data_IF_433277087054
#
_entry.id   IF_433277087054
#
_cell.length_a   1.000
_cell.length_b   1.000
_cell.length_c   1.000
_cell.angle_alpha   90.00
_cell.angle_beta   90.00
_cell.angle_gamma   90.00
#
_symmetry.space_group_name_H-M   'P 1'
#
loop_
_entity.id
_entity.type
_entity.pdbx_description
1 polymer ?
#
# COMPACT_ATOMS: atom_id res chain seq x y z
N UNK A 1 -7.67 -15.56 30.73
CA UNK A 1 -6.45 -14.78 30.78
C UNK A 1 -6.51 -13.76 29.93
N UNK A 2 -6.39 -12.55 30.95
CA UNK A 2 -6.37 -11.13 30.70
C UNK A 2 -4.62 -10.83 29.86
N UNK A 3 -5.50 -10.52 28.14
CA UNK A 3 -4.55 -10.34 27.65
C UNK A 3 -3.62 -8.79 28.26
N UNK A 4 -2.13 -9.06 28.16
CA UNK A 4 -2.14 -7.72 28.73
C UNK A 4 -2.03 -6.29 27.74
N UNK A 5 -1.99 -5.37 28.52
CA UNK A 5 -2.15 -3.85 27.62
C UNK A 5 -1.11 -4.21 26.27
N UNK A 6 0.26 -5.00 26.61
CA UNK A 6 1.02 -4.43 25.47
C UNK A 6 0.73 -5.46 24.19
N UNK A 7 -0.34 -6.77 24.55
CA UNK A 7 -0.65 -7.50 23.14
C UNK A 7 -1.68 -6.37 22.41
N UNK A 8 -2.32 -6.15 23.26
CA UNK A 8 -3.32 -5.34 22.87
C UNK A 8 -3.25 -3.81 21.57
N UNK A 9 -2.54 -3.21 22.37
CA UNK A 9 -1.05 -2.23 21.80
C UNK A 9 -0.98 -2.70 20.58
N UNK A 10 -0.24 -4.17 20.15
CA UNK A 10 0.33 -4.84 19.04
C UNK A 10 -0.30 -5.09 17.96
N UNK A 11 -1.34 -5.31 18.60
CA UNK A 11 -2.95 -6.22 17.84
C UNK A 11 -3.25 -4.60 16.69
N UNK A 12 -3.60 -3.58 17.69
CA UNK A 12 -4.15 -2.14 17.04
C UNK A 12 -2.99 -1.72 16.27
N UNK A 13 -2.25 -1.54 16.40
CA UNK A 13 -0.64 -1.37 15.34
C UNK A 13 -1.21 -2.63 14.32
N UNK A 14 -1.29 -3.57 14.50
CA UNK A 14 -0.70 -4.53 13.18
C UNK A 14 -2.92 -4.11 12.27
N UNK A 15 -3.63 -3.79 13.07
CA UNK A 15 -4.86 -3.44 12.33
C UNK A 15 -4.57 -1.98 11.57
N UNK A 16 -3.85 -1.22 12.47
CA UNK A 16 -4.00 -0.26 11.50
C UNK A 16 -3.26 0.05 10.12
N UNK A 17 -1.99 -0.77 10.27
CA UNK A 17 -0.65 -1.14 9.64
C UNK A 17 -2.01 -1.57 8.21
N UNK A 18 -2.67 -2.95 8.20
CA UNK A 18 -3.93 -3.59 7.90
C UNK A 18 -4.89 -2.65 6.62
N UNK A 19 -5.39 -1.94 7.34
CA UNK A 19 -6.11 -0.43 6.75
C UNK A 19 -5.35 0.10 6.15
N UNK A 20 -4.13 0.57 6.50
CA UNK A 20 -2.76 1.44 5.24
C UNK A 20 -2.62 0.91 4.13
N UNK A 21 -2.96 -0.54 4.59
CA UNK A 21 -1.75 -1.46 2.92
C UNK A 21 -3.60 -1.29 2.39
N UNK A 22 -4.55 -1.41 2.65
CA UNK A 22 -5.84 -1.47 1.85
C UNK A 22 -6.56 -0.18 1.32
N UNK A 23 -6.52 0.97 2.20
CA UNK A 23 -6.56 2.43 2.05
C UNK A 23 -5.10 2.58 0.79
N UNK A 24 -4.30 2.31 0.38
CA UNK A 24 -3.25 2.50 -0.14
C UNK A 24 -3.98 1.43 -1.57
N UNK A 25 -4.11 0.75 -1.71
CA UNK A 25 -4.44 -0.52 -2.70
C UNK A 25 -5.36 0.74 -3.58
N UNK A 26 -6.56 0.47 -2.64
CA UNK A 26 -7.75 1.22 -3.38
C UNK A 26 -7.84 2.88 -3.55
N UNK A 27 -7.14 3.78 -3.07
CA UNK A 27 -6.51 5.15 -3.53
C UNK A 27 -6.14 5.01 -5.10
N UNK A 28 -4.64 4.02 -5.32
CA UNK A 28 -3.76 3.92 -6.28
C UNK A 28 -4.89 3.49 -7.56
N UNK A 29 -5.83 1.91 -6.85
CA UNK A 29 -6.52 1.24 -7.78
C UNK A 29 -7.60 2.67 -8.73
N UNK A 30 -8.18 3.21 -7.75
CA UNK A 30 -9.10 4.36 -8.32
C UNK A 30 -8.46 5.65 -8.85
N UNK A 31 -7.52 6.25 -8.95
CA UNK A 31 -6.84 7.30 -9.62
C UNK A 31 -6.44 6.44 -10.85
N UNK A 32 -6.06 5.37 -10.78
CA UNK A 32 -5.66 4.98 -12.45
C UNK A 32 -6.74 4.67 -12.92
N UNK A 33 -8.23 4.01 -12.45
CA UNK A 33 -9.02 3.65 -13.59
C UNK A 33 -10.32 4.55 -13.65
N UNK A 34 -10.02 5.84 -12.79
CA UNK A 34 -11.37 6.79 -12.90
C UNK A 34 -10.64 8.02 -14.18
N UNK A 35 -9.87 7.69 -14.45
CA UNK A 35 -8.97 8.76 -15.26
C UNK A 35 -8.44 9.44 -14.90
N UNK A 36 -8.34 9.90 -13.63
CA UNK A 36 -7.68 11.09 -12.57
C UNK A 36 -6.10 11.18 -13.03
N UNK A 37 -5.16 9.65 -12.94
CA UNK A 37 -4.19 9.41 -13.48
C UNK A 37 -3.35 9.27 -14.77
N UNK A 38 -4.47 8.60 -15.50
CA UNK A 38 -4.40 8.70 -16.86
C UNK A 38 -4.19 10.13 -17.55
N UNK A 39 -5.29 10.94 -17.25
CA UNK A 39 -5.75 12.46 -17.61
C UNK A 39 -4.25 13.10 -17.50
N UNK A 40 -4.02 13.11 -16.36
CA UNK A 40 -2.63 13.90 -15.47
C UNK A 40 -1.21 13.84 -15.86
N UNK A 41 -0.89 12.37 -16.15
CA UNK A 41 0.00 12.06 -16.47
C UNK A 41 0.06 11.52 -18.45
N UNK A 42 -0.61 11.52 -19.37
CA UNK A 42 -1.28 11.40 -20.54
C UNK A 42 -0.83 9.23 -20.75
N UNK A 43 -1.34 8.91 -19.45
CA UNK A 43 -1.40 7.31 -19.74
C UNK A 43 -2.41 7.06 -20.72
N UNK A 44 -1.94 6.13 -21.66
CA UNK A 44 -2.73 5.03 -22.63
C UNK A 44 -3.41 3.48 -21.59
N UNK A 45 -4.13 3.43 -22.10
CA UNK A 45 -4.78 1.79 -21.33
C UNK A 45 -3.46 0.88 -21.10
N UNK A 46 -3.05 0.94 -21.73
CA UNK A 46 -1.81 -0.38 -21.78
C UNK A 46 -0.74 0.24 -20.64
N UNK A 47 -0.95 1.50 -20.50
CA UNK A 47 0.64 1.69 -19.40
C UNK A 47 -0.29 1.78 -18.24
N UNK A 48 -1.67 2.14 -17.90
CA UNK A 48 -2.55 1.98 -16.67
C UNK A 48 -2.49 0.58 -16.62
N UNK A 49 -3.14 -0.28 -17.21
CA UNK A 49 -2.93 -1.51 -16.66
C UNK A 49 -1.41 -2.38 -16.57
N UNK A 50 -0.91 -1.91 -16.81
CA UNK A 50 1.15 -2.22 -16.75
C UNK A 50 1.13 -1.26 -15.19
N UNK A 51 0.83 -0.37 -15.11
CA UNK A 51 0.98 0.25 -13.68
C UNK A 51 0.18 -0.27 -12.59
N UNK A 52 -1.18 -0.64 -12.92
CA UNK A 52 -2.03 -1.23 -11.85
C UNK A 52 -1.33 -2.40 -11.47
N UNK A 53 -1.13 -3.36 -12.78
CA UNK A 53 -0.18 -4.50 -12.26
C UNK A 53 0.94 -4.72 -11.55
N UNK A 54 1.98 -3.53 -11.49
CA UNK A 54 3.11 -2.68 -11.06
C UNK A 54 2.83 -2.66 -9.30
N UNK A 55 1.69 -2.48 -9.18
CA UNK A 55 1.70 -2.95 -7.55
C UNK A 55 1.09 -4.24 -7.39
N UNK A 56 1.14 -5.07 -7.99
CA UNK A 56 -0.32 -6.61 -7.36
C UNK A 56 0.88 -7.84 -7.31
N UNK A 57 2.08 -7.85 -8.79
CA UNK A 57 3.20 -8.69 -8.13
C UNK A 57 4.31 -9.11 -7.34
N UNK A 58 4.70 -7.36 -7.26
CA UNK A 58 5.61 -7.28 -6.07
C UNK A 58 5.05 -7.58 -4.84
N UNK A 59 3.94 -7.38 -4.69
CA UNK A 59 3.00 -7.89 -3.19
C UNK A 59 2.95 -9.03 -3.08
N UNK A 60 2.44 -9.82 -4.32
CA UNK A 60 2.63 -11.62 -4.08
C UNK A 60 4.27 -12.04 -3.74
N UNK A 61 5.18 -11.37 -4.67
CA UNK A 61 6.16 -12.00 -4.60
C UNK A 61 6.97 -11.52 -2.82
N UNK A 62 6.68 -10.42 -2.31
CA UNK A 62 6.58 -9.76 -1.00
C UNK A 62 6.12 -11.22 0.08
N UNK A 63 5.02 -11.36 0.19
CA UNK A 63 4.56 -12.08 1.05
C UNK A 63 4.93 -13.39 1.07
N UNK A 64 5.52 -14.11 0.10
CA UNK A 64 6.26 -14.80 -0.03
C UNK A 64 7.51 -14.96 0.24
N UNK A 65 8.41 -13.64 -0.28
CA UNK A 65 9.82 -13.78 0.89
C UNK A 65 9.93 -13.59 2.25
N UNK A 66 9.22 -12.44 2.78
CA UNK A 66 8.91 -12.91 4.14
C UNK A 66 8.19 -13.11 4.45
N UNK A 67 7.21 -14.26 4.82
CA UNK A 67 6.64 -15.59 4.92
C UNK A 67 8.33 -16.26 5.29
N UNK A 68 9.38 -16.56 4.40
CA UNK A 68 10.33 -17.45 4.72
C UNK A 68 11.33 -16.59 5.41
N UNK A 69 11.36 -15.67 5.49
CA UNK A 69 12.50 -14.89 6.44
C UNK A 69 12.30 -14.34 7.46
N UNK A 70 10.88 -13.52 7.83
CA UNK A 70 10.63 -12.97 9.00
C UNK A 70 11.30 -13.70 10.26
N UNK A 71 11.28 -14.67 10.43
CA UNK A 71 11.71 -15.21 11.93
C UNK A 71 13.32 -15.45 11.64
N UNK A 72 13.92 -14.44 11.01
CA UNK A 72 15.71 -14.48 10.70
C UNK A 72 15.75 -12.75 10.93
N UNK A 73 15.27 -12.04 10.04
CA UNK A 73 14.93 -10.56 9.89
C UNK A 73 14.72 -9.93 10.94
N UNK A 74 13.43 -10.41 11.42
CA UNK A 74 12.30 -9.92 12.57
C UNK A 74 11.24 -9.12 12.41
N UNK A 75 10.00 -8.81 12.68
CA UNK A 75 9.37 -8.15 12.50
C UNK A 75 9.51 -6.73 12.66
N UNK A 76 10.71 -6.34 13.42
CA UNK A 76 10.21 -4.81 13.57
C UNK A 76 11.05 -3.96 12.19
N UNK A 77 12.06 -4.82 11.55
CA UNK A 77 12.90 -4.91 10.17
C UNK A 77 11.79 -4.50 9.36
N UNK A 78 10.61 -5.42 9.02
CA UNK A 78 9.91 -5.95 8.50
C UNK A 78 8.80 -4.50 8.20
N UNK A 79 8.29 -4.13 9.71
CA UNK A 79 7.55 -2.51 10.04
C UNK A 79 8.56 -1.39 9.36
N UNK A 80 9.66 -1.65 9.60
CA UNK A 80 10.67 -0.41 8.99
C UNK A 80 10.72 -0.07 7.53
N UNK A 81 11.29 -1.43 7.05
CA UNK A 81 10.63 -1.58 5.45
C UNK A 81 9.78 -1.86 4.80
N UNK A 82 8.39 -1.70 5.23
CA UNK A 82 7.20 -1.23 4.83
C UNK A 82 7.09 0.04 5.20
N UNK A 83 7.26 0.63 5.78
CA UNK A 83 7.10 2.26 6.26
C UNK A 83 7.67 3.43 5.19
N UNK A 84 9.37 2.64 5.08
CA UNK A 84 9.93 3.02 4.37
C UNK A 84 9.67 3.07 2.57
N UNK A 85 8.95 1.81 2.32
CA UNK A 85 8.35 1.47 1.35
C UNK A 85 6.54 2.76 0.73
N UNK A 86 6.25 2.63 1.69
CA UNK A 86 5.42 3.90 1.87
C UNK A 86 5.98 4.73 1.59
N UNK A 87 6.76 5.74 2.33
CA UNK A 87 7.47 7.09 2.44
C UNK A 87 8.17 7.31 0.98
N UNK A 88 8.60 6.45 0.22
CA UNK A 88 9.62 6.81 -0.89
C UNK A 88 8.38 6.29 -1.66
N UNK A 89 7.02 5.66 -2.10
CA UNK A 89 5.86 5.82 -3.22
C UNK A 89 5.46 6.90 -2.74
N UNK A 90 5.21 7.61 -1.69
CA UNK A 90 4.92 9.03 -1.43
C UNK A 90 5.39 9.96 -2.44
N UNK A 91 7.02 9.61 -2.11
CA UNK A 91 7.92 10.76 -2.63
C UNK A 91 7.70 10.75 -4.24
N UNK A 92 8.14 9.21 -4.91
CA UNK A 92 7.82 9.12 -6.03
C UNK A 92 6.44 9.92 -6.67
N UNK A 93 5.44 9.92 -6.12
CA UNK A 93 4.63 10.00 -6.65
C UNK A 93 3.82 12.19 -6.33
N UNK A 94 4.75 12.06 -5.18
CA UNK A 94 4.77 13.70 -5.62
C UNK A 94 5.90 14.27 -6.63
N UNK A 95 6.70 13.30 -7.32
CA UNK A 95 8.09 13.92 -8.02
C UNK A 95 7.12 13.34 -9.48
N UNK A 96 6.40 12.79 -9.67
CA UNK A 96 5.78 12.63 -10.73
C UNK A 96 4.43 13.98 -10.84
N UNK A 97 3.71 14.06 -9.90
CA UNK A 97 3.27 15.37 -10.29
C UNK A 97 4.04 17.14 -10.19
N UNK A 98 5.27 16.95 -9.71
CA UNK A 98 6.18 18.05 -10.04
C UNK A 98 6.58 17.61 -11.44
N UNK A 99 6.85 16.60 -11.88
CA UNK A 99 7.58 16.23 -13.40
C UNK A 99 6.41 16.77 -14.72
N UNK A 100 4.92 16.74 -14.46
CA UNK A 100 4.37 17.40 -15.18
C UNK A 100 3.53 18.87 -14.72
N UNK A 101 3.72 19.58 -13.34
CA UNK A 101 3.10 20.79 -13.12
C UNK A 101 3.89 21.67 -13.76
N UNK A 102 3.25 22.96 -14.08
CA UNK A 102 3.62 23.94 -15.02
C UNK A 102 2.94 23.51 -16.52
N UNK A 103 4.01 24.64 -17.10
CA UNK A 103 3.64 24.36 -18.25
C UNK A 103 5.68 23.95 -19.02
N UNK A 104 5.73 22.28 -18.95
CA UNK A 104 6.88 22.07 -19.37
C UNK A 104 7.29 22.14 -20.76
N UNK A 105 8.50 22.56 -21.13
CA UNK A 105 9.11 22.66 -22.54
C UNK A 105 8.77 21.44 -23.30
N UNK A 106 9.18 20.46 -22.55
CA UNK A 106 8.55 19.05 -23.15
C UNK A 106 7.87 18.21 -22.52
N UNK A 107 6.57 17.99 -22.80
CA UNK A 107 5.67 17.52 -22.09
C UNK A 107 5.59 16.03 -22.34
N UNK A 108 6.01 15.08 -23.46
CA UNK A 108 6.21 13.91 -23.52
C UNK A 108 7.80 13.42 -22.44
N UNK A 109 8.43 14.21 -22.44
CA UNK A 109 9.54 13.90 -21.76
C UNK A 109 9.63 13.93 -20.32
N UNK A 110 8.39 14.70 -19.70
CA UNK A 110 7.84 15.22 -18.79
C UNK A 110 6.91 13.83 -18.28
N UNK A 111 6.20 13.32 -19.15
CA UNK A 111 4.84 12.63 -18.81
C UNK A 111 5.81 10.80 -19.10
N UNK A 112 6.77 11.18 -19.41
CA UNK A 112 7.47 9.42 -19.68
C UNK A 112 8.40 9.50 -18.11
N UNK A 113 8.98 10.50 -17.88
CA UNK A 113 9.65 10.41 -16.17
C UNK A 113 8.26 10.28 -15.19
N UNK A 114 6.99 10.85 -15.20
CA UNK A 114 5.98 10.84 -14.55
C UNK A 114 5.79 9.32 -14.48
N UNK A 115 5.42 8.57 -15.77
CA UNK A 115 5.11 7.13 -15.64
C UNK A 115 6.30 6.19 -15.02
N UNK A 116 7.59 6.77 -15.15
CA UNK A 116 8.41 5.88 -14.52
C UNK A 116 8.72 5.95 -12.69
N UNK A 117 8.67 7.58 -12.48
CA UNK A 117 8.50 7.40 -10.86
C UNK A 117 6.97 7.04 -10.32
N UNK A 118 5.70 6.94 -11.19
CA UNK A 118 4.58 6.37 -10.80
C UNK A 118 4.85 4.60 -10.68
N UNK A 119 5.39 4.13 -11.83
CA UNK A 119 5.58 2.38 -12.06
C UNK A 119 7.12 2.21 -10.53
N UNK A 120 7.91 2.75 -10.97
CA UNK A 120 8.68 2.27 -9.88
C UNK A 120 8.19 2.03 -8.38
N UNK A 121 7.60 3.54 -7.68
CA UNK A 121 6.53 3.69 -6.67
C UNK A 121 5.74 2.78 -6.59
N UNK A 122 5.12 2.00 -7.70
CA UNK A 122 4.08 1.02 -7.16
C UNK A 122 4.55 -0.41 -7.25
N UNK A 123 5.82 -0.56 -7.65
CA UNK A 123 6.52 -2.31 -7.34
C UNK A 123 6.99 -1.73 -5.99
N UNK A 124 7.23 -0.94 -5.49
CA UNK A 124 8.14 -0.14 -4.18
C UNK A 124 6.41 -0.11 -2.94
N UNK A 125 5.79 0.34 -3.70
CA UNK A 125 4.24 0.24 -2.75
C UNK A 125 4.19 -1.08 -2.67
N UNK A 126 4.05 -1.83 -3.84
CA UNK A 126 3.60 -3.43 -3.58
C UNK A 126 4.45 -4.23 -2.30
N UNK A 127 5.97 -3.88 -2.62
CA UNK A 127 6.93 -4.71 -1.55
C UNK A 127 6.45 -4.25 -0.25
N UNK A 128 6.05 -3.00 0.34
CA UNK A 128 5.52 -2.92 1.26
C UNK A 128 4.86 -3.29 1.78
N UNK A 129 3.16 -3.22 1.11
CA UNK A 129 2.00 -3.84 1.71
C UNK A 129 2.15 -5.36 1.46
N UNK A 130 2.93 -5.92 0.72
CA UNK A 130 3.28 -7.33 0.96
C UNK A 130 4.05 -8.01 1.97
N UNK A 131 4.92 -7.08 3.03
CA UNK A 131 6.04 -7.46 3.98
C UNK A 131 4.87 -6.75 5.14
N UNK A 132 4.00 -6.02 4.48
CA UNK A 132 2.76 -5.98 6.03
C UNK A 132 2.40 -7.44 6.07
N UNK A 133 1.16 -8.21 5.01
CA UNK A 133 0.44 -8.87 5.13
C UNK A 133 1.16 -10.29 5.74
N UNK A 134 2.74 -10.20 4.99
CA UNK A 134 3.78 -11.16 5.94
C UNK A 134 3.59 -11.79 7.54
N UNK A 135 4.01 -10.17 7.69
CA UNK A 135 4.02 -10.22 9.57
C UNK A 135 3.03 -9.97 10.07
N UNK A 136 1.58 -9.72 10.58
CA UNK A 136 0.66 -9.19 10.71
C UNK A 136 -0.23 -10.45 11.49
N UNK A 137 -0.41 -11.51 10.55
CA UNK A 137 -0.95 -12.48 10.85
C UNK A 137 -0.22 -13.30 11.96
N UNK A 138 1.27 -13.90 11.26
CA UNK A 138 1.73 -14.63 12.42
C UNK A 138 2.18 -14.10 14.01
N UNK A 139 1.92 -12.73 13.78
CA UNK A 139 2.13 -11.92 15.12
C UNK A 139 1.04 -11.95 15.79
N UNK A 140 -0.48 -11.48 15.18
CA UNK A 140 -1.65 -11.32 16.01
C UNK A 140 -1.87 -12.85 16.17
N UNK A 141 -1.55 -14.01 15.85
CA UNK A 141 -1.89 -15.50 16.23
C UNK A 141 -0.92 -16.01 17.01
N UNK A 142 0.63 -15.53 17.02
CA UNK A 142 1.27 -15.89 18.26
C UNK A 142 0.76 -14.82 19.58
N UNK A 143 0.41 -13.87 19.62
CA UNK A 143 -0.09 -12.99 20.55
C UNK A 143 -1.65 -14.00 21.53
N UNK A 144 -2.53 -14.55 20.67
CA UNK A 144 -3.73 -14.78 20.76
C UNK A 144 -4.23 -16.16 20.88
N UNK A 145 -3.10 -16.88 20.90
CA UNK A 145 -3.00 -18.38 20.71
C UNK A 145 -4.37 -19.27 20.85
N UNK A 146 -4.91 -19.01 22.21
CA UNK A 146 -5.98 -19.31 22.39
C UNK A 146 -7.23 -18.90 21.87
N UNK A 147 -7.64 -17.60 21.62
CA UNK A 147 -8.71 -17.09 20.54
C UNK A 147 -8.26 -16.64 19.59
N UNK A 148 -6.92 -17.64 19.17
CA UNK A 148 -6.56 -17.22 17.75
C UNK A 148 -7.88 -16.67 16.28
N UNK A 149 -8.13 -17.60 16.10
CA UNK A 149 -9.52 -17.24 15.11
C UNK A 149 -10.58 -16.37 15.17
N UNK A 150 -10.77 -16.29 16.57
CA UNK A 150 -11.22 -14.60 16.93
C UNK A 150 -10.65 -13.33 16.32
N UNK A 151 -9.52 -13.58 16.80
CA UNK A 151 -8.63 -12.40 16.76
C UNK A 151 -8.26 -12.35 15.09
N UNK A 152 -7.77 -13.13 14.41
CA UNK A 152 -7.47 -13.51 12.98
C UNK A 152 -8.64 -12.45 12.11
N UNK A 153 -9.83 -13.30 13.04
CA UNK A 153 -10.97 -12.89 11.97
C UNK A 153 -11.42 -11.24 11.99
N UNK A 154 -10.84 -10.57 13.16
CA UNK A 154 -11.28 -9.45 13.54
C UNK A 154 -9.72 -8.10 12.96
N UNK A 155 -8.87 -8.92 12.52
CA UNK A 155 -7.97 -8.22 12.31
C UNK A 155 -8.26 -7.90 10.76
N UNK A 156 -8.63 -9.53 9.99
CA UNK A 156 -9.06 -9.29 8.33
C UNK A 156 -9.96 -8.32 8.24
N UNK A 157 -11.02 -7.96 9.07
CA UNK A 157 -11.98 -7.13 8.66
C UNK A 157 -11.66 -5.69 8.85
N UNK A 158 -10.35 -5.44 9.21
CA UNK A 158 -9.30 -4.35 8.87
C UNK A 158 -9.04 -3.97 6.99
N UNK A 159 -9.16 -5.38 6.35
CA UNK A 159 -9.15 -5.35 5.34
C UNK A 159 -10.27 -4.26 4.09
N UNK A 160 -11.64 -4.91 4.33
CA UNK A 160 -12.20 -4.50 3.60
C UNK A 160 -13.15 -2.88 4.25
N UNK A 161 -12.66 -2.49 5.70
CA UNK A 161 -12.88 -1.09 6.10
C UNK A 161 -11.73 -0.36 5.56
N UNK A 162 -10.59 -0.93 5.53
CA UNK A 162 -9.45 0.00 4.89
C UNK A 162 -10.05 0.69 3.52
N UNK A 163 -10.61 -0.28 2.29
CA UNK A 163 -11.17 -0.45 1.65
C UNK A 163 -12.25 0.80 1.16
N UNK A 164 -12.99 0.22 2.09
CA UNK A 164 -13.98 1.69 2.03
C UNK A 164 -13.67 2.68 2.31
N UNK A 165 -12.86 2.94 3.06
CA UNK A 165 -12.18 4.34 3.93
C UNK A 165 -11.62 5.19 2.66
N UNK A 166 -10.59 4.24 2.04
CA UNK A 166 -9.83 4.83 0.85
C UNK A 166 -10.49 5.17 -0.39
N UNK A 167 -11.66 4.36 -0.33
CA UNK A 167 -12.71 4.84 -1.39
C UNK A 167 -13.78 6.18 -1.12
N UNK A 168 -13.96 6.05 -0.30
CA UNK A 168 -15.02 7.33 0.60
C UNK A 168 -13.81 8.70 0.08
N UNK A 169 -12.52 8.27 0.85
CA UNK A 169 -11.84 9.78 1.06
C UNK A 169 -11.32 9.79 -0.25
N UNK A 170 -11.22 9.08 -0.95
CA UNK A 170 -10.51 9.74 -2.71
C UNK A 170 -11.77 9.89 -3.55
N UNK A 171 -13.53 9.99 -3.07
CA UNK A 171 -14.38 10.16 -4.31
C UNK A 171 -14.60 11.42 -3.00
N UNK A 172 -14.40 11.60 -1.88
CA UNK A 172 -14.79 13.16 -1.17
C UNK A 172 -13.60 14.15 -1.44
N UNK A 173 -12.53 13.15 -1.99
CA UNK A 173 -11.41 14.40 -2.22
C UNK A 173 -11.28 15.20 -3.95
N UNK A 174 -12.01 14.29 -4.37
CA UNK A 174 -12.12 14.31 -6.01
C UNK A 174 -13.24 15.59 -6.41
N UNK A 175 -14.10 15.67 -5.12
CA UNK A 175 -15.04 16.83 -5.47
C UNK A 175 -14.68 18.40 -5.26
N UNK A 176 -13.49 17.92 -4.24
CA UNK A 176 -13.15 19.38 -4.10
C UNK A 176 -11.75 19.71 -4.53
N UNK A 177 -11.30 18.96 -5.98
CA UNK A 177 -10.39 19.26 -6.85
C UNK A 177 -11.20 19.85 -8.40
#
# INVERSE_FOLDING_TARGET
>A
MKHDRNDKVIFWGSFIALITTSMAFIIRAILINSGIWPEAFGLDKVQSGVLFGAGIWPFAISIILFSLIIDRVGYRFAMFFSFFCYAVFGALALMAYAAVAGEPADLAAAQARAWQFLYWGSVILGLGNGTVEAFINPVVATLFKEEKSKWLNILHAGWPGGLVLGGVLTIGLGDLV
#
